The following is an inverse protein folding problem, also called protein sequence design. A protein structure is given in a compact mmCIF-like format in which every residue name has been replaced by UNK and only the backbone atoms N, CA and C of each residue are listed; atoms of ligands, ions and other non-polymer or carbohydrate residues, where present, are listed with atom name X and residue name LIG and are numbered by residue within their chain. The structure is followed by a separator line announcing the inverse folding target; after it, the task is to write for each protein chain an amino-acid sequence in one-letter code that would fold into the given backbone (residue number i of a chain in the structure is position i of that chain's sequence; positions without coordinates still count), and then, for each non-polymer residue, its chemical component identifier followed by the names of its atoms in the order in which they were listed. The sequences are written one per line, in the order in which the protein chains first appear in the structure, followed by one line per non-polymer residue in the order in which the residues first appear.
data_IF_938825928632
#
_entry.id   IF_938825928632
#
_cell.length_a   1.000
_cell.length_b   1.000
_cell.length_c   1.000
_cell.angle_alpha   90.00
_cell.angle_beta   90.00
_cell.angle_gamma   90.00
#
_symmetry.space_group_name_H-M   'P 1'
#
loop_
_entity.id
_entity.type
_entity.pdbx_description
1 polymer ?
#
# COMPACT_ATOMS: atom_id res chain seq x y z
N UNK A 1 33.80 -3.36 21.12
CA UNK A 1 33.32 -3.67 19.84
C UNK A 1 32.76 -5.26 19.61
N UNK A 2 31.29 -5.43 19.66
CA UNK A 2 30.69 -6.27 19.70
C UNK A 2 30.92 -7.31 17.99
N UNK A 3 31.55 -8.55 17.75
CA UNK A 3 31.55 -8.96 17.08
C UNK A 3 30.15 -9.51 16.10
N UNK A 4 29.53 -8.48 15.77
CA UNK A 4 28.12 -8.95 15.27
C UNK A 4 28.52 -9.80 13.58
N UNK A 5 27.70 -11.24 13.75
CA UNK A 5 28.10 -11.00 12.11
C UNK A 5 26.18 -11.40 11.58
N UNK A 6 26.04 -10.26 10.51
CA UNK A 6 25.24 -10.10 9.63
C UNK A 6 25.03 -11.04 8.52
N UNK A 7 23.43 -11.04 8.74
CA UNK A 7 22.79 -11.81 7.40
C UNK A 7 22.69 -10.70 6.58
N UNK A 8 22.32 -11.35 5.26
CA UNK A 8 22.54 -9.94 4.71
C UNK A 8 21.68 -10.53 3.29
N UNK A 9 20.25 -10.14 2.88
CA UNK A 9 20.03 -10.25 1.38
C UNK A 9 20.25 -9.24 0.60
N UNK A 10 21.03 -9.82 -0.74
CA UNK A 10 21.71 -8.44 -1.92
C UNK A 10 19.96 -8.42 -2.42
N UNK A 11 19.85 -6.71 -2.90
CA UNK A 11 19.05 -5.98 -3.06
C UNK A 11 19.08 -6.57 -4.76
N UNK A 12 18.54 -7.37 -5.29
CA UNK A 12 18.46 -7.24 -7.02
C UNK A 12 17.70 -6.11 -7.80
N UNK A 13 17.88 -5.55 -9.37
CA UNK A 13 16.92 -5.03 -9.63
C UNK A 13 16.31 -5.92 -10.87
N UNK A 14 15.19 -6.61 -10.76
CA UNK A 14 14.35 -7.15 -11.17
C UNK A 14 13.41 -6.29 -12.38
N UNK A 15 14.06 -4.94 -12.58
CA UNK A 15 13.21 -4.42 -13.96
C UNK A 15 12.40 -2.87 -12.74
N UNK A 16 12.10 -2.76 -12.13
CA UNK A 16 11.58 -1.63 -11.84
C UNK A 16 12.76 -0.11 -11.19
N UNK A 17 13.74 -0.89 -11.52
CA UNK A 17 15.00 0.30 -11.34
C UNK A 17 15.07 1.48 -10.63
N UNK A 18 14.70 1.28 -9.08
CA UNK A 18 14.54 2.19 -8.42
C UNK A 18 15.51 1.74 -7.49
N UNK A 19 16.41 0.27 -7.42
CA UNK A 19 17.51 0.40 -6.99
C UNK A 19 18.03 -1.59 -7.09
N UNK A 20 19.20 -1.61 -6.08
CA UNK A 20 19.58 -3.06 -6.40
C UNK A 20 20.38 -3.52 -7.03
N UNK A 21 21.14 -4.34 -7.32
CA UNK A 21 22.75 -5.39 -8.40
C UNK A 21 21.76 -4.99 -9.62
N UNK A 22 22.03 -4.41 -10.56
CA UNK A 22 22.17 -4.24 -12.31
C UNK A 22 23.21 -4.99 -13.45
N UNK A 23 24.01 -5.78 -12.42
CA UNK A 23 25.21 -6.41 -13.42
C UNK A 23 25.58 -7.63 -13.11
N UNK A 24 25.95 -8.63 -13.32
CA UNK A 24 26.73 -9.58 -12.83
C UNK A 24 27.74 -9.63 -12.14
N UNK A 25 28.54 -8.29 -12.87
CA UNK A 25 29.89 -7.59 -12.23
C UNK A 25 29.51 -6.82 -10.92
N UNK A 26 29.04 -6.28 -10.32
CA UNK A 26 28.34 -5.76 -8.91
C UNK A 26 28.43 -7.28 -8.23
N UNK A 27 27.31 -8.13 -8.75
CA UNK A 27 26.96 -9.42 -7.45
C UNK A 27 28.35 -10.18 -7.13
N UNK A 28 29.42 -10.38 -8.04
CA UNK A 28 30.32 -10.42 -8.06
C UNK A 28 31.56 -9.87 -7.26
N UNK A 29 31.40 -8.77 -7.14
CA UNK A 29 31.91 -7.43 -5.98
C UNK A 29 31.41 -8.07 -4.54
N UNK A 30 30.19 -8.16 -4.68
CA UNK A 30 29.08 -7.77 -3.71
C UNK A 30 29.96 -9.40 -2.81
N UNK A 31 29.02 -10.72 -3.46
CA UNK A 31 29.83 -12.21 -2.82
C UNK A 31 31.09 -12.09 -2.70
N UNK A 32 32.40 -11.52 -3.43
CA UNK A 32 33.52 -11.48 -3.06
C UNK A 32 33.69 -10.81 -1.18
N UNK A 33 33.15 -9.99 -1.57
CA UNK A 33 33.47 -9.23 -0.02
C UNK A 33 32.65 -9.94 1.06
N UNK A 34 31.65 -10.57 0.72
CA UNK A 34 30.88 -11.43 2.05
C UNK A 34 31.87 -12.70 1.86
N UNK A 35 32.53 -13.09 0.96
CA UNK A 35 33.31 -14.28 1.12
C UNK A 35 34.65 -14.26 1.88
N UNK A 36 34.94 -12.94 2.40
CA UNK A 36 36.35 -12.30 2.40
C UNK A 36 36.05 -12.21 3.91
N UNK A 37 35.25 -11.55 3.94
CA UNK A 37 34.34 -11.52 6.05
C UNK A 37 33.74 -12.57 6.74
N UNK A 38 33.83 -13.73 6.37
CA UNK A 38 32.73 -14.98 7.09
C UNK A 38 32.31 -14.43 8.37
N UNK A 39 33.30 -14.14 8.93
CA UNK A 39 33.38 -13.88 10.87
C UNK A 39 32.35 -12.60 10.46
N UNK A 40 31.92 -11.83 9.86
CA UNK A 40 30.60 -11.06 10.04
C UNK A 40 30.10 -10.53 8.66
N UNK A 41 29.60 -11.37 7.62
CA UNK A 41 28.92 -11.53 6.89
C UNK A 41 28.64 -12.58 6.37
N UNK A 42 27.11 -13.05 6.13
CA UNK A 42 26.72 -14.05 5.87
C UNK A 42 25.61 -13.83 4.50
N UNK A 43 25.67 -14.77 3.49
CA UNK A 43 24.48 -14.42 2.64
C UNK A 43 23.23 -15.34 3.25
N UNK A 44 22.38 -14.17 3.18
CA UNK A 44 20.84 -15.57 3.80
C UNK A 44 20.07 -15.46 2.11
N UNK A 45 20.27 -14.60 1.98
CA UNK A 45 19.69 -14.57 0.19
C UNK A 45 19.90 -13.40 -1.00
N UNK A 46 18.67 -13.45 -1.85
CA UNK A 46 18.47 -12.03 -2.41
C UNK A 46 17.35 -11.83 -2.36
N UNK A 47 16.89 -10.27 -2.15
CA UNK A 47 15.58 -9.72 -2.73
C UNK A 47 15.26 -8.56 -3.77
N UNK A 48 14.13 -8.67 -4.25
CA UNK A 48 13.46 -7.95 -5.35
C UNK A 48 12.47 -7.55 -5.53
N UNK A 49 12.16 -6.22 -5.75
CA UNK A 49 10.96 -5.81 -5.83
C UNK A 49 9.89 -5.43 -7.22
N UNK A 50 8.60 -6.20 -7.25
CA UNK A 50 8.52 -6.35 -9.07
C UNK A 50 7.07 -5.34 -9.28
N UNK A 51 7.02 -4.87 -8.26
CA UNK A 51 6.03 -3.14 -8.60
C UNK A 51 5.47 -2.99 -9.71
N UNK A 52 6.87 -2.94 -10.87
CA UNK A 52 6.41 -2.41 -12.29
C UNK A 52 5.63 -3.79 -12.81
N UNK A 53 5.56 -4.71 -12.74
CA UNK A 53 4.70 -6.04 -13.34
C UNK A 53 3.39 -5.13 -14.09
N UNK A 54 2.71 -4.82 -12.73
CA UNK A 54 1.22 -4.31 -13.21
C UNK A 54 1.35 -2.64 -13.31
N UNK A 55 2.19 -1.94 -13.52
CA UNK A 55 2.16 -0.73 -13.93
C UNK A 55 2.93 -0.08 -14.80
N UNK A 56 3.40 -1.18 -16.24
CA UNK A 56 3.75 -1.30 -17.42
C UNK A 56 2.05 -1.14 -18.02
N UNK A 57 2.32 -0.73 -19.23
CA UNK A 57 0.96 -0.31 -19.94
C UNK A 57 1.02 -1.68 -20.45
N UNK A 58 -0.14 -2.24 -20.41
CA UNK A 58 -0.34 -3.63 -21.23
C UNK A 58 0.48 -3.36 -22.91
N UNK A 59 0.38 -2.18 -23.45
CA UNK A 59 0.77 -1.90 -24.90
C UNK A 59 2.30 -1.89 -24.91
N UNK A 60 2.89 -2.09 -24.18
CA UNK A 60 4.44 -1.85 -23.53
C UNK A 60 5.06 -3.46 -23.85
N UNK A 61 4.49 -3.80 -22.87
CA UNK A 61 4.68 -5.23 -21.89
C UNK A 61 3.13 -5.74 -21.02
N UNK A 62 2.99 -6.72 -21.44
CA UNK A 62 1.82 -7.37 -20.43
C UNK A 62 2.83 -7.97 -19.39
N UNK A 63 1.77 -8.08 -18.23
CA UNK A 63 2.40 -8.27 -16.98
C UNK A 63 3.25 -9.70 -16.61
N UNK A 64 2.55 -10.32 -17.24
CA UNK A 64 3.09 -11.65 -17.47
C UNK A 64 4.32 -11.77 -17.28
N UNK A 65 4.61 -11.25 -18.98
CA UNK A 65 6.00 -11.16 -19.75
C UNK A 65 7.05 -9.98 -18.44
N UNK A 66 6.45 -9.11 -18.30
CA UNK A 66 7.43 -8.37 -16.96
C UNK A 66 7.24 -9.42 -15.98
N UNK A 67 6.81 -10.29 -15.41
CA UNK A 67 6.68 -11.19 -14.17
C UNK A 67 7.77 -12.40 -14.35
N UNK A 68 7.68 -12.90 -15.79
CA UNK A 68 8.62 -13.77 -16.13
C UNK A 68 10.22 -13.34 -16.82
N UNK A 69 9.97 -11.84 -16.48
CA UNK A 69 11.52 -11.56 -17.10
C UNK A 69 12.44 -11.01 -15.25
N UNK A 70 11.27 -10.79 -14.47
CA UNK A 70 11.70 -10.51 -12.84
C UNK A 70 12.20 -12.24 -12.35
N UNK A 71 11.28 -13.47 -12.40
CA UNK A 71 11.81 -14.39 -12.44
C UNK A 71 13.14 -14.85 -13.05
N UNK A 72 13.41 -14.62 -14.28
CA UNK A 72 14.54 -14.99 -15.28
C UNK A 72 15.71 -14.48 -14.29
N UNK A 73 15.65 -13.23 -13.76
CA UNK A 73 16.75 -12.19 -13.12
C UNK A 73 17.15 -12.64 -11.65
N UNK A 74 15.84 -13.77 -11.02
CA UNK A 74 16.49 -14.35 -10.13
C UNK A 74 17.12 -15.93 -10.58
N UNK A 75 16.86 -16.54 -11.05
CA UNK A 75 17.07 -17.61 -11.54
C UNK A 75 18.59 -17.55 -12.01
N UNK A 76 18.87 -16.32 -13.06
CA UNK A 76 20.23 -15.81 -13.73
C UNK A 76 21.42 -15.78 -12.12
N UNK A 77 20.88 -14.98 -11.00
CA UNK A 77 22.00 -14.73 -9.95
C UNK A 77 22.06 -15.56 -9.41
N UNK A 78 21.04 -16.65 -9.16
CA UNK A 78 20.49 -18.08 -8.26
C UNK A 78 22.08 -19.07 -8.90
N UNK A 79 22.08 -18.91 -10.39
CA UNK A 79 23.26 -19.46 -11.20
C UNK A 79 24.68 -19.08 -10.88
N UNK A 80 24.68 -18.11 -10.99
CA UNK A 80 25.61 -17.06 -10.90
C UNK A 80 26.32 -17.75 -9.40
N UNK A 81 25.54 -17.23 -8.39
CA UNK A 81 26.02 -17.79 -6.94
C UNK A 81 26.40 -19.08 -6.98
N UNK A 82 25.42 -20.35 -7.35
CA UNK A 82 25.75 -21.56 -7.57
C UNK A 82 26.77 -22.02 -7.99
N UNK A 83 27.31 -21.56 -9.40
CA UNK A 83 28.60 -21.88 -10.45
C UNK A 83 29.77 -21.40 -10.06
N UNK A 84 29.89 -19.64 -9.36
CA UNK A 84 30.99 -19.24 -8.99
C UNK A 84 31.50 -18.96 -7.40
N UNK A 85 30.60 -19.00 -6.56
CA UNK A 85 30.32 -18.98 -4.70
C UNK A 85 30.01 -19.82 -4.39
N UNK A 86 29.94 -21.29 -4.56
CA UNK A 86 29.17 -22.56 -4.41
C UNK A 86 29.88 -22.79 -2.79
N UNK A 87 30.51 -21.99 -1.98
CA UNK A 87 30.90 -22.06 -0.72
C UNK A 87 29.87 -20.94 0.34
N UNK A 88 29.05 -20.22 -0.50
CA UNK A 88 27.94 -19.31 0.06
C UNK A 88 26.56 -19.79 -0.62
N UNK A 89 26.24 -20.64 -1.75
CA UNK A 89 25.16 -21.60 -1.73
C UNK A 89 24.62 -22.54 -1.17
N UNK A 90 23.56 -22.47 -0.65
CA UNK A 90 22.53 -23.39 0.63
C UNK A 90 21.08 -23.19 -0.48
N UNK A 91 20.70 -24.75 -0.21
CA UNK A 91 19.15 -24.21 -0.55
C UNK A 91 18.06 -24.44 0.53
N UNK A 92 19.01 -23.25 1.79
CA UNK A 92 17.49 -22.40 2.68
C UNK A 92 18.31 -20.67 2.40
N UNK A 93 18.80 -20.70 1.44
CA UNK A 93 19.15 -19.30 0.60
C UNK A 93 16.97 -18.43 0.72
N UNK A 94 17.16 -17.46 1.02
CA UNK A 94 15.82 -16.60 0.98
C UNK A 94 15.72 -15.79 -0.29
N UNK A 95 14.83 -16.14 -1.39
CA UNK A 95 14.56 -15.88 -2.36
C UNK A 95 13.21 -14.41 -2.57
N UNK A 96 13.65 -13.44 -1.78
CA UNK A 96 12.43 -12.84 -1.54
C UNK A 96 11.92 -11.96 -2.62
N UNK A 97 10.57 -11.98 -3.19
CA UNK A 97 10.30 -11.28 -4.34
C UNK A 97 8.51 -10.74 -3.59
N UNK A 98 7.33 -10.05 -4.98
CA UNK A 98 6.71 -9.66 -4.96
C UNK A 98 5.94 -8.43 -4.46
N UNK A 99 5.18 -8.01 -4.16
CA UNK A 99 4.79 -7.20 -3.37
C UNK A 99 2.83 -7.30 -3.81
N UNK A 100 2.20 -6.08 -2.78
CA UNK A 100 1.07 -5.89 -2.72
C UNK A 100 0.31 -5.76 -4.61
N UNK A 101 0.80 -5.41 -5.13
CA UNK A 101 0.19 -5.63 -7.01
C UNK A 101 0.62 -6.80 -7.82
N UNK A 102 1.75 -7.62 -7.03
CA UNK A 102 2.02 -8.65 -8.33
C UNK A 102 1.82 -9.84 -7.10
N UNK A 103 1.31 -9.88 -5.91
CA UNK A 103 1.23 -11.31 -5.23
C UNK A 103 0.33 -11.85 -5.78
N UNK A 104 -0.32 -11.78 -6.90
CA UNK A 104 -1.17 -12.94 -7.26
C UNK A 104 -0.62 -14.04 -8.74
N UNK A 105 0.37 -12.98 -9.41
CA UNK A 105 1.20 -13.79 -9.88
C UNK A 105 2.58 -15.02 -9.62
N UNK A 106 2.95 -14.68 -7.92
CA UNK A 106 3.52 -15.88 -7.75
C UNK A 106 2.72 -17.21 -7.20
N UNK A 107 3.35 -17.93 -7.95
CA UNK A 107 2.61 -19.42 -8.13
C UNK A 107 3.91 -20.45 -7.32
N UNK A 108 3.30 -22.08 -6.88
CA UNK A 108 4.26 -22.38 -6.36
C UNK A 108 5.68 -22.63 -7.36
N UNK A 109 5.47 -22.32 -8.78
CA UNK A 109 6.57 -22.32 -9.69
C UNK A 109 7.56 -20.75 -9.90
N UNK A 110 7.05 -19.78 -8.50
CA UNK A 110 8.03 -19.08 -8.58
C UNK A 110 9.23 -19.12 -8.10
N UNK A 111 10.31 -18.73 -8.41
CA UNK A 111 11.37 -18.48 -8.43
C UNK A 111 11.88 -18.04 -7.09
N UNK A 112 10.88 -17.04 -6.49
CA UNK A 112 10.93 -16.96 -5.00
C UNK A 112 10.24 -17.89 -4.21
N UNK A 113 11.07 -18.20 -3.22
CA UNK A 113 10.39 -19.27 -1.77
C UNK A 113 9.99 -18.09 -0.41
N UNK A 114 10.01 -17.08 -0.42
CA UNK A 114 9.46 -16.14 0.54
C UNK A 114 8.80 -14.93 -0.65
N UNK A 115 7.55 -14.48 0.30
CA UNK A 115 6.98 -13.09 -0.64
C UNK A 115 6.93 -11.99 0.56
N UNK A 116 6.95 -10.67 -0.03
CA UNK A 116 6.59 -9.63 0.95
C UNK A 116 5.73 -8.87 0.71
N UNK A 117 4.45 -8.55 1.23
CA UNK A 117 3.02 -7.55 0.86
C UNK A 117 2.77 -7.29 2.22
N UNK A 118 1.85 -6.13 1.95
CA UNK A 118 1.57 -5.74 3.08
C UNK A 118 0.28 -4.73 2.70
N UNK A 119 0.30 -3.69 2.00
CA UNK A 119 -1.17 -2.84 1.78
C UNK A 119 -2.53 -3.77 1.37
N UNK A 120 -2.38 -4.79 0.47
CA UNK A 120 -3.41 -5.52 -0.30
C UNK A 120 -4.06 -6.14 0.94
N UNK A 121 -3.26 -6.84 2.30
CA UNK A 121 -3.81 -7.08 3.62
C UNK A 121 -5.35 -6.29 4.29
N UNK A 122 -5.12 -4.86 3.76
CA UNK A 122 -5.97 -3.88 4.52
C UNK A 122 -6.74 -3.69 3.10
N UNK A 123 -6.21 -3.52 1.70
CA UNK A 123 -7.32 -3.09 0.59
C UNK A 123 -7.25 -2.08 0.47
N UNK A 124 -6.68 -0.86 0.39
CA UNK A 124 -6.59 0.86 0.20
C UNK A 124 -7.23 0.64 -1.18
N UNK A 125 -8.21 2.03 -1.73
CA UNK A 125 -8.50 2.31 -2.61
C UNK A 125 -7.78 2.46 -4.33
N UNK A 126 -6.45 2.23 -4.34
CA UNK A 126 -5.28 2.30 -5.10
C UNK A 126 -5.20 0.74 -5.15
N UNK A 127 -5.49 -0.11 -4.64
CA UNK A 127 -5.07 -1.32 -4.73
C UNK A 127 -6.75 -1.97 -5.52
N UNK A 128 -7.46 -1.39 -6.16
CA UNK A 128 -8.85 -1.81 -6.76
C UNK A 128 -8.50 -2.03 -7.98
N UNK A 129 -7.80 -3.52 -7.96
CA UNK A 129 -7.39 -4.32 -9.45
C UNK A 129 -7.66 -5.03 -9.59
N UNK A 130 -8.14 -6.02 -10.64
CA UNK A 130 -8.70 -7.52 -11.14
C UNK A 130 -7.97 -8.27 -10.19
N UNK A 131 -6.52 -7.88 -10.29
CA UNK A 131 -5.51 -8.98 -9.66
C UNK A 131 -5.74 -9.58 -8.11
N UNK A 132 -6.53 -8.46 -7.41
CA UNK A 132 -7.20 -8.41 -5.74
C UNK A 132 -8.39 -8.19 -5.47
N UNK A 133 -9.17 -8.82 -6.66
CA UNK A 133 -10.86 -8.24 -6.58
C UNK A 133 -10.92 -9.65 -5.66
N UNK A 134 -10.45 -10.58 -4.70
CA UNK A 134 -11.05 -12.00 -4.11
C UNK A 134 -10.54 -11.14 -2.52
N UNK A 135 -9.73 -10.00 -2.58
CA UNK A 135 -9.93 -9.64 -1.28
C UNK A 135 -10.70 -8.52 -0.52
N UNK A 136 -11.11 -7.94 0.14
CA UNK A 136 -12.15 -6.62 0.69
C UNK A 136 -11.45 -6.37 1.29
N UNK A 137 -11.84 -4.92 1.40
CA UNK A 137 -11.29 -3.31 2.01
C UNK A 137 -11.33 -4.10 3.63
N UNK A 138 -10.26 -3.56 4.43
CA UNK A 138 -10.71 -3.90 5.99
C UNK A 138 -9.85 -2.88 6.36
N UNK A 139 -9.75 -1.45 6.10
CA UNK A 139 -9.73 -0.31 6.79
C UNK A 139 -10.54 1.05 6.45
N UNK A 140 -10.99 1.42 7.50
CA UNK A 140 -12.04 2.83 7.03
C UNK A 140 -11.53 3.43 8.41
N UNK A 141 -11.84 4.90 7.70
CA UNK A 141 -12.18 5.95 8.73
C UNK A 141 -12.97 6.77 8.68
N UNK A 142 -13.75 6.10 10.36
CA UNK A 142 -15.14 7.05 10.49
C UNK A 142 -14.50 8.28 11.46
N UNK A 143 -15.43 9.32 10.70
CA UNK A 143 -15.62 10.46 11.19
C UNK A 143 -16.73 10.75 11.58
N UNK A 144 -17.15 11.27 12.91
CA UNK A 144 -18.31 12.01 13.42
C UNK A 144 -18.96 12.85 12.37
N UNK A 145 -20.37 13.05 12.15
CA UNK A 145 -21.34 14.44 11.98
C UNK A 145 -21.01 14.80 13.13
N UNK A 146 -20.42 16.32 12.71
CA UNK A 146 -21.04 17.40 13.73
C UNK A 146 -22.10 18.17 13.92
N UNK A 147 -22.34 18.05 12.44
CA UNK A 147 -23.33 18.99 11.57
C UNK A 147 -24.21 19.06 10.48
N UNK A 148 -25.46 18.90 10.62
CA UNK A 148 -25.93 18.62 8.73
C UNK A 148 -26.93 19.99 9.17
N UNK A 149 -26.90 20.20 7.45
CA UNK A 149 -27.36 21.66 7.04
C UNK A 149 -28.34 21.23 5.93
N UNK A 150 -29.34 21.72 5.71
CA UNK A 150 -30.47 21.69 4.57
C UNK A 150 -29.78 21.74 3.37
N UNK A 151 -28.30 22.94 3.04
CA UNK A 151 -27.90 23.07 1.78
C UNK A 151 -26.50 23.73 2.34
N UNK A 152 -25.52 24.30 1.63
CA UNK A 152 -24.40 24.62 1.56
C UNK A 152 -24.99 26.41 1.83
N UNK A 153 -24.74 27.49 2.43
CA UNK A 153 -24.99 28.85 2.72
C UNK A 153 -23.15 29.51 1.93
N UNK A 154 -23.31 30.25 0.92
CA UNK A 154 -22.33 30.50 0.65
C UNK A 154 -22.31 32.02 1.61
N UNK A 155 -21.03 32.67 1.60
CA UNK A 155 -20.91 33.88 2.62
C UNK A 155 -21.11 34.92 1.04
N UNK A 156 -22.02 35.90 1.46
CA UNK A 156 -22.18 37.39 0.80
C UNK A 156 -23.17 36.67 -0.45
N UNK A 157 -23.69 35.94 -0.83
CA UNK A 157 -24.40 35.13 -1.63
C UNK A 157 -26.07 34.75 -1.36
N UNK A 158 -26.65 35.39 -0.73
CA UNK A 158 -27.61 34.79 -0.28
C UNK A 158 -29.00 34.85 -1.07
N UNK A 159 -28.65 35.57 -2.47
CA UNK A 159 -29.58 35.40 -3.59
C UNK A 159 -29.69 33.72 -4.10
N UNK A 160 -28.64 33.08 -3.77
CA UNK A 160 -28.54 31.87 -4.58
C UNK A 160 -28.91 30.58 -3.57
N UNK A 161 -29.16 31.29 -2.09
CA UNK A 161 -29.79 30.10 -0.99
C UNK A 161 -31.62 30.48 -1.22
N UNK A 162 -32.10 31.08 -2.53
CA UNK A 162 -33.36 30.39 -2.86
C UNK A 162 -33.79 29.66 -3.80
N UNK A 163 -32.56 29.10 -4.40
CA UNK A 163 -32.36 28.39 -5.42
C UNK A 163 -32.42 26.81 -4.80
N UNK A 164 -32.92 25.99 -5.81
CA UNK A 164 -33.00 24.23 -5.96
C UNK A 164 -31.65 23.86 -5.15
N UNK A 165 -31.51 23.04 -3.96
CA UNK A 165 -30.12 22.78 -4.05
C UNK A 165 -30.21 21.18 -4.06
N UNK A 166 -29.44 20.63 -4.60
CA UNK A 166 -29.60 19.08 -4.76
C UNK A 166 -28.83 18.22 -3.91
N UNK A 167 -28.21 18.72 -2.94
CA UNK A 167 -27.56 18.55 -1.64
C UNK A 167 -27.99 19.07 -0.48
N UNK A 168 -28.13 18.45 0.39
CA UNK A 168 -27.41 18.77 1.82
C UNK A 168 -26.16 18.37 2.43
N UNK A 169 -25.35 19.27 2.90
CA UNK A 169 -24.27 19.80 4.01
C UNK A 169 -24.16 19.17 5.12
N UNK A 170 -22.89 18.25 5.38
CA UNK A 170 -22.75 17.87 6.43
C UNK A 170 -21.12 18.78 7.06
N UNK A 171 -20.73 18.80 8.07
CA UNK A 171 -19.62 19.34 8.62
C UNK A 171 -19.10 17.80 9.24
N UNK A 172 -18.36 17.21 8.85
CA UNK A 172 -17.61 16.10 9.86
C UNK A 172 -16.64 16.75 10.31
N UNK A 173 -15.73 15.92 10.99
CA UNK A 173 -14.34 16.21 12.17
C UNK A 173 -13.15 15.27 10.48
N UNK A 174 -12.63 16.81 10.29
CA UNK A 174 -11.51 16.25 8.97
C UNK A 174 -10.31 15.87 9.95
N UNK A 175 -9.42 15.51 8.69
CA UNK A 175 -8.01 15.27 8.74
C UNK A 175 -6.91 15.36 7.99
N UNK A 176 -7.57 16.07 6.60
CA UNK A 176 -7.01 16.37 5.21
C UNK A 176 -6.33 14.85 4.61
N UNK A 177 -7.31 13.71 4.82
CA UNK A 177 -6.77 12.16 4.77
C UNK A 177 -6.78 11.94 3.28
N UNK A 178 -5.99 11.41 2.73
CA UNK A 178 -5.96 10.54 1.44
C UNK A 178 -7.02 9.49 1.63
N UNK A 179 -8.28 9.80 1.40
CA UNK A 179 -9.20 8.66 1.74
C UNK A 179 -10.31 8.90 0.54
N UNK A 180 -10.97 8.30 0.14
CA UNK A 180 -12.49 8.74 -0.83
C UNK A 180 -13.60 8.26 0.25
N UNK A 181 -14.61 8.97 0.06
CA UNK A 181 -15.90 8.75 0.97
C UNK A 181 -16.66 7.43 0.33
N UNK A 182 -17.06 6.12 1.44
CA UNK A 182 -17.67 5.72 0.85
C UNK A 182 -19.23 5.16 1.39
N UNK A 183 -19.38 6.16 2.76
CA UNK A 183 -20.39 6.12 2.81
C UNK A 183 -20.96 7.80 3.96
N UNK A 184 -22.02 8.06 3.50
CA UNK A 184 -23.54 7.53 2.61
C UNK A 184 -22.68 7.63 1.76
N UNK A 185 -23.47 6.60 0.74
CA UNK A 185 -23.44 6.66 -0.81
C UNK A 185 -23.30 8.47 -1.71
N UNK A 186 -22.77 8.35 -2.53
CA UNK A 186 -22.71 9.88 -3.18
C UNK A 186 -21.95 11.11 -2.20
N UNK A 187 -21.69 10.38 -1.08
CA UNK A 187 -20.97 11.77 -0.06
C UNK A 187 -19.74 12.27 -1.36
N UNK A 188 -19.43 13.70 -1.44
CA UNK A 188 -18.44 14.14 -1.83
C UNK A 188 -17.93 15.40 -1.31
N UNK A 189 -16.40 15.46 -1.05
CA UNK A 189 -16.16 17.30 -0.55
C UNK A 189 -16.88 18.29 -1.56
N UNK A 190 -17.00 19.55 -0.86
CA UNK A 190 -17.74 20.74 -1.31
C UNK A 190 -16.53 21.05 -2.60
N UNK A 191 -17.06 21.69 -3.50
CA UNK A 191 -16.27 21.69 -4.87
C UNK A 191 -15.26 22.94 -4.51
N UNK A 192 -16.07 24.10 -3.49
CA UNK A 192 -15.54 25.80 -3.13
C UNK A 192 -14.01 25.53 -2.36
N UNK A 193 -15.02 24.23 -1.09
CA UNK A 193 -14.05 24.47 0.11
C UNK A 193 -13.22 23.27 0.42
N UNK A 194 -13.54 22.57 -0.60
CA UNK A 194 -12.54 20.92 -0.30
C UNK A 194 -12.41 20.46 0.40
N UNK A 195 -11.40 19.75 0.98
CA UNK A 195 -10.79 18.94 2.20
C UNK A 195 -10.23 19.70 3.18
N UNK A 196 -10.92 19.76 4.41
CA UNK A 196 -10.17 20.50 5.70
C UNK A 196 -9.47 19.39 6.45
N UNK A 197 -8.34 19.95 7.34
CA UNK A 197 -7.82 19.40 8.54
C UNK A 197 -8.38 19.55 10.08
N UNK A 198 -9.65 20.13 9.93
CA UNK A 198 -10.47 20.57 10.85
C UNK A 198 -12.08 20.01 10.55
N UNK A 199 -13.26 21.12 10.52
CA UNK A 199 -14.20 21.08 10.07
C UNK A 199 -14.46 20.80 8.57
N UNK A 200 -14.55 19.69 8.15
CA UNK A 200 -14.70 19.47 6.47
C UNK A 200 -15.55 19.11 6.13
N UNK A 201 -16.31 20.14 4.91
CA UNK A 201 -17.66 19.98 4.56
C UNK A 201 -18.00 19.11 3.20
N UNK A 202 -18.92 18.21 3.37
CA UNK A 202 -19.26 16.82 2.70
C UNK A 202 -20.39 17.42 2.30
N UNK A 203 -20.64 17.08 1.17
CA UNK A 203 -22.05 16.79 0.55
C UNK A 203 -22.52 15.76 0.31
N UNK A 204 -23.73 15.29 0.19
CA UNK A 204 -24.73 14.33 0.38
C UNK A 204 -26.08 14.72 0.09
N UNK A 205 -26.97 13.78 -0.95
CA UNK A 205 -28.19 13.34 -1.14
C UNK A 205 -28.77 13.91 -0.06
N UNK A 206 -30.04 14.74 -1.05
CA UNK A 206 -31.10 15.35 0.11
C UNK A 206 -31.89 14.68 0.98
N UNK A 207 -32.18 13.49 0.34
CA UNK A 207 -32.78 12.23 0.75
C UNK A 207 -32.33 11.29 1.78
N UNK A 208 -30.34 11.30 2.18
CA UNK A 208 -30.03 10.87 2.90
C UNK A 208 -30.02 11.00 4.21
N UNK A 209 -30.14 9.88 5.16
CA UNK A 209 -30.99 10.02 6.08
C UNK A 209 -30.10 10.60 7.61
N UNK A 210 -29.06 10.30 7.46
CA UNK A 210 -27.81 11.00 8.34
C UNK A 210 -27.80 12.44 8.90
N UNK A 211 -27.61 12.00 10.63
CA UNK A 211 -27.85 13.02 11.22
C UNK A 211 -26.77 13.45 12.01
N UNK A 212 -26.41 14.24 13.07
CA UNK A 212 -25.95 14.63 14.25
C UNK A 212 -25.51 13.09 15.34
N UNK A 213 -24.01 12.96 15.20
CA UNK A 213 -23.28 11.82 15.90
C UNK A 213 -23.30 10.90 14.97
N UNK A 214 -24.02 10.59 14.06
CA UNK A 214 -24.19 9.13 12.73
C UNK A 214 -22.08 9.41 12.50
N UNK A 215 -21.66 8.78 11.84
CA UNK A 215 -20.38 8.75 11.01
C UNK A 215 -20.43 8.60 9.73
N UNK A 216 -19.51 9.65 9.01
CA UNK A 216 -19.27 9.14 7.53
C UNK A 216 -18.04 8.63 7.57
N UNK A 217 -18.00 7.34 6.76
CA UNK A 217 -16.79 6.54 6.67
C UNK A 217 -16.52 6.71 4.91
N UNK A 218 -15.15 6.90 5.31
CA UNK A 218 -13.75 6.77 4.28
C UNK A 218 -12.94 5.39 4.16
N UNK A 219 -12.56 5.16 3.06
CA UNK A 219 -11.72 4.25 2.52
C UNK A 219 -10.56 4.77 2.28
N UNK A 220 -9.50 5.15 2.73
CA UNK A 220 -7.78 5.12 2.82
C UNK A 220 -7.42 4.37 1.30
N UNK A 221 -6.78 5.62 0.20
CA UNK A 221 -6.47 5.47 -0.73
C UNK A 221 -4.87 4.41 -0.88
N UNK A 222 -4.16 4.78 0.59
CA UNK A 222 -3.30 4.32 1.16
C UNK A 222 -3.00 4.17 2.48
N UNK A 223 -2.30 2.66 2.87
CA UNK A 223 -2.91 2.29 4.50
C UNK A 223 -1.89 2.95 5.34
N UNK A 224 -0.65 2.96 4.75
CA UNK A 224 0.60 3.35 5.25
C UNK A 224 0.42 5.26 5.12
N UNK A 225 0.35 5.84 4.65
CA UNK A 225 -0.29 7.18 4.39
C UNK A 225 -1.57 7.39 6.20
N UNK A 226 -2.41 6.84 5.76
CA UNK A 226 -3.07 6.84 6.88
C UNK A 226 -2.92 6.44 8.24
N UNK A 227 -2.28 5.48 8.74
CA UNK A 227 -2.67 4.57 9.52
C UNK A 227 -1.58 5.17 11.05
N UNK A 228 -0.20 6.00 10.48
CA UNK A 228 0.14 6.93 11.18
C UNK A 228 -0.23 7.94 12.13
N UNK A 229 -1.12 8.45 11.32
CA UNK A 229 -1.96 9.57 11.86
C UNK A 229 -3.21 9.09 13.43
N UNK A 230 -3.48 8.15 13.64
CA UNK A 230 -3.92 7.34 14.62
C UNK A 230 -2.97 6.80 15.31
N UNK A 231 -3.59 7.29 16.41
CA UNK A 231 -2.69 7.08 18.02
C UNK A 231 -3.44 5.29 18.48
N UNK A 232 -4.35 4.86 17.35
CA UNK A 232 -5.02 3.84 18.31
C UNK A 232 -5.55 2.89 16.85
N UNK A 233 -5.64 2.25 16.36
CA UNK A 233 -7.29 1.52 15.35
C UNK A 233 -7.80 0.51 16.18
N UNK A 234 -9.35 0.99 15.98
CA UNK A 234 -10.37 0.18 16.49
C UNK A 234 -10.43 -1.19 15.53
N UNK A 235 -10.33 -2.17 16.05
CA UNK A 235 -10.38 -3.57 15.27
C UNK A 235 -12.47 -3.83 15.32
N UNK A 236 -12.96 -4.05 14.73
CA UNK A 236 -14.24 -4.64 15.07
C UNK A 236 -14.15 -6.49 14.63
N UNK A 237 -14.38 -7.17 15.50
CA UNK A 237 -14.55 -8.26 15.28
C UNK A 237 -15.43 -9.56 16.59
N UNK A 238 -16.34 -10.38 15.67
CA UNK A 238 -17.85 -10.67 16.66
C UNK A 238 -18.42 -9.98 17.29
N UNK A 239 -18.45 -8.64 17.08
CA UNK A 239 -20.00 -8.10 17.39
C UNK A 239 -19.26 -6.98 18.57
N UNK A 240 -17.52 -6.97 18.65
CA UNK A 240 -16.55 -6.51 19.78
C UNK A 240 -15.86 -5.50 19.34
N UNK A 241 -15.37 -4.54 20.04
CA UNK A 241 -14.77 -3.80 19.47
C UNK A 241 -12.64 -4.01 20.21
N UNK A 242 -11.76 -4.28 20.08
CA UNK A 242 -10.35 -4.44 19.93
C UNK A 242 -9.95 -3.27 19.93
N UNK A 243 -9.32 -2.84 20.65
CA UNK A 243 -7.81 -1.82 20.24
C UNK A 243 -6.16 -1.86 20.15
N UNK A 244 -6.02 -1.98 18.92
CA UNK A 244 -4.52 -1.71 18.34
C UNK A 244 -3.89 -0.61 18.57
N UNK A 245 -2.26 -0.65 19.33
CA UNK A 245 -1.77 0.42 19.25
C UNK A 245 -1.54 1.31 17.35
N UNK A 246 -0.99 1.88 16.99
CA UNK A 246 -0.71 2.16 15.81
C UNK A 246 0.86 2.56 16.36
N UNK A 247 1.99 1.92 15.35
CA UNK A 247 3.41 2.32 15.78
C UNK A 247 3.82 3.62 14.73
N UNK A 248 4.10 4.85 15.70
CA UNK A 248 4.58 6.22 14.75
C UNK A 248 5.97 5.77 14.80
N UNK A 249 6.55 6.23 13.81
CA UNK A 249 7.84 6.82 13.10
C UNK A 249 8.21 8.07 13.91
#
# INVERSE_FOLDING_TARGET
LYALSLHVNIEIDVGLHRGGVQSAAQMVEILKLIQQYPQYLKLSGLMGYDAHVTKIPAIIKKPELAYQSSQQTYADYQKLIKQQFPSLWSDALCFNGGGSPTFSFHTTESVCNDLSFGSMLLKPSDFDSDFLKALQPALWIASPVLKVLPFTQLPSMSLLDKLPHKYKALFIYGGYWLANYVYPKQAHPHALYGRSSNQELVNVPKDCDIQVDDFVFLRPTQSEAIIPQFSNLKLYRAHAFETWQSFRE
#
